data_IF_180992788313
#
_entry.id   IF_180992788313
#
_cell.length_a   1.000
_cell.length_b   1.000
_cell.length_c   1.000
_cell.angle_alpha   90.00
_cell.angle_beta   90.00
_cell.angle_gamma   90.00
#
_symmetry.space_group_name_H-M   'P 1'
#
loop_
_entity.id
_entity.type
_entity.pdbx_description
1 polymer ?
#
# COMPACT_ATOMS: atom_id res chain seq x y z
N UNK A 1 10.29 1.14 14.10
CA UNK A 1 10.20 2.00 12.58
C UNK A 1 9.55 1.79 11.48
N UNK A 2 9.27 -0.10 11.86
CA UNK A 2 7.51 0.20 11.14
C UNK A 2 6.71 0.77 11.76
N UNK A 3 6.25 0.69 12.85
CA UNK A 3 5.12 1.14 13.64
C UNK A 3 5.02 2.99 12.84
N UNK A 4 6.10 3.67 12.79
CA UNK A 4 6.43 5.01 12.63
C UNK A 4 6.01 5.43 11.43
N UNK A 5 6.36 4.43 10.43
CA UNK A 5 5.99 4.21 8.42
C UNK A 5 4.38 3.85 8.19
N UNK A 6 4.18 3.28 9.35
CA UNK A 6 2.84 2.95 8.96
C UNK A 6 1.72 4.10 9.56
N UNK A 7 2.30 4.04 10.73
CA UNK A 7 1.57 5.96 11.19
C UNK A 7 1.62 6.62 10.18
N UNK A 8 2.61 6.96 9.02
CA UNK A 8 2.37 7.57 7.97
C UNK A 8 2.19 7.79 7.16
N UNK A 9 1.95 6.67 7.14
CA UNK A 9 0.61 5.87 6.00
C UNK A 9 -0.95 5.77 6.23
N UNK A 10 -1.16 5.56 7.65
CA UNK A 10 -2.20 6.11 8.07
C UNK A 10 -2.94 7.53 7.91
N UNK A 11 -1.37 8.41 8.48
CA UNK A 11 -2.01 9.83 8.08
C UNK A 11 -2.24 10.04 6.46
N UNK A 12 -1.39 9.50 5.76
CA UNK A 12 -1.94 9.66 4.23
C UNK A 12 -3.46 9.13 3.88
N UNK A 13 -3.82 7.70 4.60
CA UNK A 13 -4.96 7.09 4.08
C UNK A 13 -6.56 8.30 4.55
N UNK A 14 -5.77 9.12 5.97
CA UNK A 14 -6.85 10.32 6.21
C UNK A 14 -7.00 11.39 5.48
N UNK A 15 -5.83 11.63 5.17
CA UNK A 15 -5.36 13.19 4.25
C UNK A 15 -7.02 12.66 2.78
N UNK A 16 -6.35 11.22 2.03
CA UNK A 16 -7.18 11.06 0.88
C UNK A 16 -8.43 11.01 1.18
N UNK A 17 -8.83 10.55 2.69
CA UNK A 17 -10.55 11.11 2.86
C UNK A 17 -10.47 12.07 2.97
N UNK A 18 -9.90 13.39 3.50
CA UNK A 18 -9.91 14.40 3.68
C UNK A 18 -10.14 15.13 2.10
N UNK A 19 -9.60 14.90 1.53
CA UNK A 19 -9.86 14.72 -0.22
C UNK A 19 -10.86 14.63 -1.10
N UNK A 20 -11.89 13.90 -0.41
CA UNK A 20 -12.79 12.82 -0.82
C UNK A 20 -12.25 11.53 -1.63
N UNK A 21 -11.57 10.56 -1.29
CA UNK A 21 -11.13 9.75 -1.94
C UNK A 21 -10.84 8.81 -0.75
N UNK A 22 -10.78 7.12 -1.22
CA UNK A 22 -11.03 6.01 -0.22
C UNK A 22 -9.55 6.11 0.21
N UNK A 23 -9.61 5.76 1.72
CA UNK A 23 -8.89 5.42 2.87
C UNK A 23 -7.60 4.85 2.83
N UNK A 24 -6.62 4.99 1.95
CA UNK A 24 -5.54 4.06 1.70
C UNK A 24 -4.59 5.66 1.24
N UNK A 25 -3.21 5.10 1.92
CA UNK A 25 -1.85 5.76 1.84
C UNK A 25 -0.32 4.86 1.66
N UNK A 26 0.66 5.55 0.96
CA UNK A 26 1.00 4.45 0.61
C UNK A 26 2.59 5.49 0.94
N UNK A 27 3.97 4.98 1.30
CA UNK A 27 4.95 5.45 0.83
C UNK A 27 6.30 4.89 0.39
N UNK A 28 7.49 5.53 -0.23
CA UNK A 28 8.66 4.56 -0.70
C UNK A 28 9.34 4.99 0.74
N UNK A 29 10.55 4.04 1.47
CA UNK A 29 11.48 4.28 2.04
C UNK A 29 12.38 3.62 1.62
N UNK A 30 13.74 4.30 2.06
CA UNK A 30 15.00 3.54 1.53
C UNK A 30 16.41 4.10 2.89
N UNK A 31 17.51 3.68 3.24
CA UNK A 31 18.24 4.59 3.93
C UNK A 31 17.79 5.00 5.02
N UNK A 32 16.88 5.10 6.05
CA UNK A 32 16.58 6.13 7.27
C UNK A 32 15.54 6.85 6.11
N UNK A 33 15.22 7.18 5.21
CA UNK A 33 14.67 8.33 4.25
C UNK A 33 13.29 8.11 3.91
N UNK A 34 11.96 8.46 3.58
CA UNK A 34 10.89 8.38 3.01
C UNK A 34 11.29 9.68 1.72
N UNK A 35 11.59 8.47 0.65
CA UNK A 35 11.75 8.83 -0.92
C UNK A 35 10.42 9.23 -1.25
N UNK A 36 9.10 9.08 -1.30
CA UNK A 36 8.42 9.18 -1.89
C UNK A 36 6.75 9.09 -1.31
N UNK A 37 5.80 9.85 -1.18
CA UNK A 37 4.58 9.33 -0.72
C UNK A 37 3.72 9.43 -1.55
N UNK A 38 2.36 8.91 -1.47
CA UNK A 38 0.84 9.15 -2.35
C UNK A 38 -0.12 8.41 -1.25
N UNK A 39 -1.01 9.00 -1.93
CA UNK A 39 -2.82 8.69 -1.50
C UNK A 39 -3.71 7.84 -2.86
N UNK A 40 -4.77 7.66 -2.19
CA UNK A 40 -6.08 6.80 -3.19
C UNK A 40 -6.51 7.93 -3.89
N UNK A 41 -6.63 8.17 -5.21
CA UNK A 41 -7.05 8.86 -5.94
C UNK A 41 -8.07 8.97 -6.26
N UNK A 42 -8.53 7.63 -6.67
CA UNK A 42 -9.48 6.94 -7.34
C UNK A 42 -10.75 7.83 -7.42
N UNK A 43 -11.63 8.42 -7.00
CA UNK A 43 -12.83 9.07 -6.73
C UNK A 43 -12.34 10.62 -7.72
N UNK A 44 -12.05 11.61 -6.97
CA UNK A 44 -11.42 12.97 -8.06
C UNK A 44 -10.75 12.98 -9.10
N UNK A 45 -10.16 11.94 -9.38
CA UNK A 45 -9.24 11.59 -11.07
C UNK A 45 -10.37 10.73 -11.91
N UNK A 46 -11.29 9.81 -11.26
CA UNK A 46 -12.52 9.32 -11.93
C UNK A 46 -11.59 7.98 -12.61
N UNK A 47 -10.38 7.65 -11.75
CA UNK A 47 -9.54 6.39 -12.09
C UNK A 47 -9.37 5.26 -10.91
N UNK A 48 -10.23 4.20 -11.29
CA UNK A 48 -10.70 2.78 -10.63
C UNK A 48 -8.52 2.27 -10.69
N UNK A 49 -7.92 2.75 -11.24
CA UNK A 49 -6.28 2.17 -10.84
C UNK A 49 -5.64 3.27 -10.03
N UNK A 50 -6.05 4.34 -9.48
CA UNK A 50 -5.57 5.12 -8.59
C UNK A 50 -5.43 4.86 -7.43
N UNK A 51 -4.74 3.61 -6.83
CA UNK A 51 -4.66 3.27 -5.52
C UNK A 51 -3.86 3.86 -5.32
N UNK A 52 -3.43 3.88 -4.00
CA UNK A 52 -2.45 4.69 -3.30
C UNK A 52 -0.65 4.24 -3.71
N UNK A 53 -0.75 2.81 -3.81
CA UNK A 53 0.39 2.18 -4.22
C UNK A 53 0.77 2.06 -5.81
N UNK A 54 -0.11 1.77 -6.85
CA UNK A 54 0.06 2.42 -8.08
C UNK A 54 0.11 3.88 -8.26
N UNK A 55 -0.18 4.96 -7.65
CA UNK A 55 0.17 6.13 -8.04
C UNK A 55 2.06 6.49 -7.43
N UNK A 56 2.44 5.57 -6.31
CA UNK A 56 3.25 5.55 -5.94
C UNK A 56 4.45 4.87 -6.33
N UNK A 57 3.63 3.82 -7.05
CA UNK A 57 4.83 3.13 -8.08
C UNK A 57 4.95 3.69 -9.59
N UNK A 58 3.73 4.17 -10.19
CA UNK A 58 4.10 5.23 -11.27
C UNK A 58 4.88 6.33 -11.31
N UNK A 59 4.78 7.32 -10.17
CA UNK A 59 5.98 8.31 -9.63
C UNK A 59 7.34 7.95 -9.66
N UNK A 60 7.40 6.75 -8.92
CA UNK A 60 8.52 6.42 -8.33
C UNK A 60 9.80 6.12 -9.86
N UNK A 61 8.77 5.00 -10.59
CA UNK A 61 9.09 4.48 -12.00
C UNK A 61 10.02 5.36 -12.76
N UNK A 62 9.17 7.09 -12.95
CA UNK A 62 9.65 7.78 -13.72
C UNK A 62 10.91 8.64 -12.91
N UNK A 63 10.55 8.42 -12.15
CA UNK A 63 11.40 9.38 -10.93
C UNK A 63 12.71 9.25 -10.64
N UNK A 64 13.13 8.12 -10.36
CA UNK A 64 14.08 7.02 -9.15
C UNK A 64 14.86 6.27 -10.31
N UNK A 65 15.81 5.67 -10.37
CA UNK A 65 16.74 4.76 -11.44
C UNK A 65 16.01 3.09 -10.59
N UNK A 66 16.13 2.24 -11.57
CA UNK A 66 15.81 0.82 -10.90
C UNK A 66 16.40 0.47 -9.84
N UNK A 67 17.59 0.94 -9.66
CA UNK A 67 18.86 -0.16 -8.43
C UNK A 67 18.29 0.94 -7.23
N UNK A 68 17.50 2.32 -7.11
CA UNK A 68 16.78 3.00 -5.99
C UNK A 68 15.81 2.09 -5.53
N UNK A 69 14.46 1.28 -6.38
CA UNK A 69 13.87 0.52 -6.15
C UNK A 69 13.84 -0.49 -5.81
N UNK A 70 15.37 -1.32 -6.14
CA UNK A 70 15.78 -2.65 -5.50
C UNK A 70 15.99 -2.71 -4.46
N UNK A 71 16.52 -1.53 -3.96
CA UNK A 71 16.90 -1.13 -2.20
C UNK A 71 15.91 -0.50 -1.45
N UNK A 72 14.63 -0.42 -1.87
CA UNK A 72 13.77 0.47 -1.43
C UNK A 72 12.64 -0.74 -0.28
N UNK A 73 12.11 -0.35 0.73
CA UNK A 73 10.79 -0.67 0.80
C UNK A 73 9.43 0.05 0.72
N UNK A 74 8.70 -0.50 0.26
CA UNK A 74 6.79 -0.30 0.34
C UNK A 74 6.36 -0.10 1.67
N UNK A 75 6.00 0.94 2.14
CA UNK A 75 4.76 0.85 2.90
C UNK A 75 3.68 1.27 2.56
N UNK A 76 2.08 0.44 3.07
CA UNK A 76 0.97 0.71 2.86
C UNK A 76 0.12 0.56 3.41
N UNK A 77 -1.15 1.84 4.06
CA UNK A 77 -1.99 1.69 5.26
C UNK A 77 -2.99 0.53 5.12
N UNK A 78 -2.79 -0.24 4.07
CA UNK A 78 -3.35 -1.72 3.77
C UNK A 78 -2.64 -2.84 3.40
N UNK A 79 -2.86 -4.06 3.08
CA UNK A 79 -2.15 -4.92 2.13
C UNK A 79 -2.55 -4.89 0.98
N UNK A 80 -2.21 -5.34 0.14
CA UNK A 80 -2.34 -4.10 -1.14
C UNK A 80 -3.33 -5.27 -2.10
N UNK A 81 -3.72 -4.66 -3.06
CA UNK A 81 -5.24 -5.62 -3.65
C UNK A 81 -4.00 -5.87 -4.89
N UNK A 82 -4.40 -7.50 -5.58
CA UNK A 82 -4.33 -8.48 -6.96
C UNK A 82 -3.14 -7.08 -8.14
N UNK A 83 -4.24 -5.73 -8.53
CA UNK A 83 -3.73 -5.21 -8.89
C UNK A 83 -2.39 -4.30 -8.36
N UNK A 84 -2.38 -3.74 -7.61
CA UNK A 84 -1.09 -3.04 -7.01
C UNK A 84 0.41 -4.35 -6.36
N UNK A 85 -0.26 -5.53 -6.33
CA UNK A 85 0.56 -6.38 -6.27
C UNK A 85 1.60 -6.73 -7.30
N UNK A 86 0.97 -6.47 -8.22
CA UNK A 86 1.34 -6.69 -10.03
C UNK A 86 2.03 -5.58 -10.22
N UNK A 87 1.89 -4.53 -9.81
CA UNK A 87 2.87 -2.99 -9.96
C UNK A 87 4.05 -3.17 -8.98
N UNK A 88 3.70 -3.38 -7.87
CA UNK A 88 4.78 -3.47 -6.91
C UNK A 88 5.72 -4.79 -7.88
N UNK A 89 5.77 -5.72 -8.17
CA UNK A 89 6.34 -6.87 -8.61
C UNK A 89 7.18 -6.59 -10.34
N UNK A 90 6.75 -5.34 -10.72
CA UNK A 90 6.90 -4.62 -12.12
C UNK A 90 8.69 -3.88 -11.95
N UNK A 91 7.91 -3.01 -10.32
CA UNK A 91 8.64 -1.67 -10.08
C UNK A 91 10.13 -2.26 -9.76
N UNK A 92 10.15 -3.72 -9.49
CA UNK A 92 10.90 -4.38 -8.67
C UNK A 92 11.32 -3.89 -7.39
N UNK A 93 10.42 -4.00 -6.56
CA UNK A 93 10.41 -3.43 -5.22
C UNK A 93 10.59 -4.56 -4.49
N UNK A 94 11.37 -5.34 -3.83
CA UNK A 94 11.35 -6.63 -2.87
C UNK A 94 10.90 -6.42 -2.14
N UNK A 95 10.61 -5.49 -0.75
CA UNK A 95 9.74 -5.74 0.09
C UNK A 95 8.70 -4.67 0.42
N UNK A 96 7.75 -5.42 1.41
CA UNK A 96 6.52 -4.91 1.64
C UNK A 96 5.88 -4.73 3.00
N UNK A 97 5.84 -3.69 3.67
CA UNK A 97 4.96 -3.70 5.33
C UNK A 97 3.60 -3.11 4.50
N UNK A 98 2.89 -3.78 5.48
CA UNK A 98 1.25 -3.26 5.34
C UNK A 98 0.68 -3.15 6.92
N UNK A 99 -0.21 -2.08 7.18
CA UNK A 99 -0.69 -1.80 7.92
C UNK A 99 -2.28 -2.98 8.58
N UNK A 100 -3.23 -2.79 7.23
CA UNK A 100 -4.44 -3.78 7.85
C UNK A 100 -4.01 -4.49 6.85
N UNK A 101 -4.92 -5.91 7.03
CA UNK A 101 -4.85 -7.21 6.30
C UNK A 101 -5.59 -7.07 5.61
N UNK A 102 -5.81 -7.56 4.52
CA UNK A 102 -6.82 -7.38 3.48
C UNK A 102 -7.89 -8.25 4.01
N UNK A 103 -7.54 -9.43 4.70
CA UNK A 103 -8.69 -10.28 5.00
C UNK A 103 -10.08 -9.54 6.35
N UNK A 104 -8.70 -8.64 6.80
CA UNK A 104 -10.12 -7.77 7.91
C UNK A 104 -10.77 -6.29 6.56
N UNK A 105 -10.53 -6.02 6.04
CA UNK A 105 -10.90 -5.14 5.60
C UNK A 105 -12.27 -5.64 4.45
N UNK A 106 -11.90 -7.00 4.04
CA UNK A 106 -13.08 -7.61 3.15
C UNK A 106 -13.76 -8.29 4.26
N UNK A 107 -13.75 -8.42 5.26
CA UNK A 107 -14.82 -8.93 6.02
C UNK A 107 -15.64 -7.83 6.92
N UNK A 108 -14.93 -6.65 7.05
CA UNK A 108 -15.83 -5.45 7.67
C UNK A 108 -16.68 -5.05 6.65
N UNK A 109 -16.60 -5.03 5.11
CA UNK A 109 -16.87 -4.75 4.12
C UNK A 109 -17.91 -5.62 3.32
N UNK A 110 -18.26 -6.81 4.09
CA UNK A 110 -18.45 -7.97 3.76
C UNK A 110 -18.24 -8.64 2.20
N UNK A 111 -16.94 -8.07 1.73
CA UNK A 111 -16.60 -8.79 0.76
C UNK A 111 -16.07 -10.44 0.88
N UNK A 112 -16.13 -11.35 0.14
CA UNK A 112 -15.83 -12.61 -0.24
C UNK A 112 -14.71 -12.77 -0.54
N UNK A 113 -14.19 -11.35 -1.40
CA UNK A 113 -12.71 -11.74 -2.11
C UNK A 113 -11.33 -10.51 -1.56
N UNK A 114 -10.29 -11.89 -1.56
CA UNK A 114 -9.39 -10.70 -1.38
C UNK A 114 -7.97 -11.80 -1.71
N UNK A 115 -7.04 -11.16 -2.18
CA UNK A 115 -5.48 -12.18 -2.56
C UNK A 115 -4.75 -11.59 -1.64
N UNK A 116 -4.17 -12.65 -0.60
CA UNK A 116 -3.10 -12.54 -0.06
C UNK A 116 -1.82 -12.38 -0.47
N UNK A 117 -1.32 -11.20 -0.62
CA UNK A 117 0.16 -10.97 -0.94
C UNK A 117 1.23 -12.37 -0.87
N UNK A 118 1.40 -12.85 0.23
CA UNK A 118 2.68 -13.73 0.38
C UNK A 118 2.04 -14.69 -0.50
N UNK A 119 1.34 -15.19 -0.63
CA UNK A 119 0.70 -16.42 -1.46
C UNK A 119 0.67 -15.98 -2.88
N UNK A 120 -0.22 -14.88 -3.44
CA UNK A 120 0.21 -14.58 -4.63
C UNK A 120 1.73 -14.48 -4.88
N UNK A 121 2.86 -13.68 -4.34
CA UNK A 121 3.79 -13.75 -4.85
C UNK A 121 4.51 -14.81 -4.74
N UNK A 122 4.06 -15.58 -3.82
CA UNK A 122 4.97 -17.34 -3.66
C UNK A 122 4.39 -18.47 -4.70
N UNK A 123 3.06 -18.26 -5.11
CA UNK A 123 2.52 -18.52 -6.77
C UNK A 123 3.10 -17.69 -7.87
N UNK A 124 3.42 -16.93 -7.94
CA UNK A 124 4.86 -16.03 -8.62
C UNK A 124 6.11 -16.52 -8.73
N UNK A 125 6.50 -17.11 -8.00
CA UNK A 125 7.63 -17.46 -7.57
C UNK A 125 8.68 -16.51 -7.33
N UNK A 126 8.09 -15.18 -7.11
CA UNK A 126 8.73 -14.00 -6.84
C UNK A 126 8.98 -13.62 -5.14
N UNK A 127 10.70 -13.45 -5.12
CA UNK A 127 11.41 -13.26 -3.73
C UNK A 127 10.71 -12.11 -3.29
N UNK A 128 9.93 -11.69 -3.09
CA UNK A 128 8.89 -10.12 -2.10
C UNK A 128 8.84 -10.77 -0.94
N UNK A 129 9.29 -10.38 0.40
CA UNK A 129 9.37 -10.32 1.89
C UNK A 129 8.19 -9.68 1.87
N UNK A 130 7.23 -10.37 2.61
CA UNK A 130 6.03 -9.39 3.30
C UNK A 130 5.43 -9.38 4.36
N UNK A 131 5.88 -7.89 5.22
CA UNK A 131 5.24 -7.83 6.60
C UNK A 131 4.03 -7.03 7.20
N UNK A 132 3.69 -7.88 7.81
CA UNK A 132 2.36 -7.27 8.09
C UNK A 132 1.17 -8.25 8.92
N UNK A 133 0.06 -7.92 9.46
CA UNK A 133 -0.36 -6.37 9.90
C UNK A 133 0.50 -6.09 11.06
N UNK A 134 0.56 -4.77 10.65
CA UNK A 134 1.43 -3.90 11.51
C UNK A 134 0.29 -3.10 12.15
N UNK A 135 0.06 -2.52 13.35
CA UNK A 135 -0.95 -1.95 14.25
C UNK A 135 -2.10 -1.71 13.60
N UNK A 136 -2.92 -2.91 13.35
CA UNK A 136 -4.20 -2.95 12.11
C UNK A 136 -5.39 -2.66 12.99
N UNK A 137 -5.34 -2.55 14.68
CA UNK A 137 -6.17 -2.07 14.65
C UNK A 137 -7.12 -0.48 14.83
N UNK A 138 -5.72 0.47 14.75
CA UNK A 138 -5.53 1.87 14.81
C UNK A 138 -6.28 1.75 12.62
N UNK A 139 -5.79 0.97 12.01
CA UNK A 139 -6.04 1.28 10.46
C UNK A 139 -7.78 0.83 10.71
N UNK A 140 -8.09 0.01 11.02
CA UNK A 140 -9.22 -0.68 10.89
C UNK A 140 -10.32 0.76 11.54
N UNK A 141 -9.91 1.25 12.47
CA UNK A 141 -10.80 2.25 13.00
C UNK A 141 -11.24 3.26 11.97
N UNK A 142 -10.01 3.89 11.21
CA UNK A 142 -9.79 4.58 9.42
C UNK A 142 -11.05 3.85 8.89
N UNK A 143 -11.26 3.00 8.81
CA UNK A 143 -12.10 1.67 7.82
C UNK A 143 -13.15 1.92 8.14
N UNK A 144 -13.73 1.20 9.33
CA UNK A 144 -14.93 1.34 10.15
C UNK A 144 -15.57 3.39 10.25
N UNK A 145 -14.73 3.91 10.08
CA UNK A 145 -15.22 5.39 9.96
C UNK A 145 -15.65 5.66 8.83
N UNK A 146 -15.90 5.00 7.69
CA UNK A 146 -15.66 5.54 6.12
C UNK A 146 -16.63 4.55 5.81
N UNK A 147 -16.57 3.07 5.70
CA UNK A 147 -17.12 2.22 5.12
C UNK A 147 -18.71 2.13 5.27
#
# INVERSE_FOLDING_TARGET
MHDELIKRCYALARSAVAHGNHPFGALLWKDGQILMEAENTVVTQLDVTGHAEINLVRTASKRLDPETLIGASLYTSTEPCIMCQGAIYWAAIPRIVYGVAGSSLAELQGAAWYTPSRESYQRMGASIEVTGPVLEEEGMEIHRGFW
#
